data_IF_559518068913
#
_entry.id   IF_559518068913
#
_cell.length_a   1.000
_cell.length_b   1.000
_cell.length_c   1.000
_cell.angle_alpha   90.00
_cell.angle_beta   90.00
_cell.angle_gamma   90.00
#
_symmetry.space_group_name_H-M   'P 1'
#
loop_
_entity.id
_entity.type
_entity.pdbx_description
1 polymer ?
#
# COMPACT_ATOMS: atom_id res chain seq x y z
N UNK A 1 -22.76 -4.76 35.18
CA UNK A 1 -22.07 -4.76 35.22
C UNK A 1 -21.48 -4.97 33.18
N UNK A 2 -21.01 -3.67 32.94
CA UNK A 2 -20.90 -3.61 31.47
C UNK A 2 -19.88 -4.70 30.82
N UNK A 3 -19.78 -5.86 30.49
CA UNK A 3 -18.57 -6.50 29.78
C UNK A 3 -18.38 -5.76 28.47
N UNK A 4 -17.15 -4.81 28.90
CA UNK A 4 -16.03 -4.41 27.51
C UNK A 4 -16.15 -5.80 26.44
N UNK A 5 -16.56 -5.60 25.32
CA UNK A 5 -16.99 -6.48 24.01
C UNK A 5 -14.97 -6.34 24.10
N UNK A 6 -13.52 -6.93 24.41
CA UNK A 6 -12.52 -7.25 24.06
C UNK A 6 -12.80 -7.74 22.98
N UNK A 7 -12.31 -6.84 21.94
CA UNK A 7 -12.33 -6.79 20.12
C UNK A 7 -11.20 -6.92 19.76
N UNK A 8 -11.13 -8.73 19.84
CA UNK A 8 -10.44 -9.53 19.58
C UNK A 8 -9.65 -8.83 17.83
N UNK A 9 -8.38 -9.17 17.71
CA UNK A 9 -7.49 -8.72 16.63
C UNK A 9 -7.08 -9.82 15.76
N UNK A 10 -7.46 -9.82 14.80
CA UNK A 10 -7.24 -11.30 14.08
C UNK A 10 -5.82 -11.19 13.57
N UNK A 11 -5.54 -9.79 12.83
CA UNK A 11 -4.18 -9.52 12.23
C UNK A 11 -3.46 -7.95 12.72
N UNK A 12 -2.57 -7.92 12.95
CA UNK A 12 -1.80 -7.38 13.81
C UNK A 12 -0.56 -7.10 12.81
N UNK A 13 -0.25 -5.60 12.29
CA UNK A 13 0.41 -5.44 11.03
C UNK A 13 1.38 -4.20 12.25
N UNK A 14 2.60 -4.69 11.64
CA UNK A 14 3.76 -3.58 12.54
C UNK A 14 4.13 -2.73 11.12
N UNK A 15 4.03 -1.23 11.29
CA UNK A 15 4.36 -0.56 10.30
C UNK A 15 3.00 -0.01 9.22
N UNK A 16 3.04 1.22 8.57
CA UNK A 16 1.82 1.81 7.97
C UNK A 16 3.04 2.12 6.96
N UNK A 17 3.79 1.59 6.64
CA UNK A 17 3.98 1.83 5.07
C UNK A 17 3.77 0.99 3.40
N UNK A 18 4.08 0.98 2.46
CA UNK A 18 3.14 0.68 1.70
C UNK A 18 2.48 -0.82 1.47
N UNK A 19 3.49 -1.60 1.81
CA UNK A 19 3.08 -3.55 2.12
C UNK A 19 2.26 -2.96 3.24
N UNK A 20 2.64 -2.88 4.68
CA UNK A 20 1.32 -2.79 5.88
C UNK A 20 -0.03 -2.27 5.19
N UNK A 21 -0.05 -1.23 4.36
CA UNK A 21 -1.70 -0.53 4.03
C UNK A 21 -2.15 -1.53 3.50
N UNK A 22 -1.65 -1.97 2.31
CA UNK A 22 -2.02 -3.42 1.30
C UNK A 22 -2.14 -4.34 1.94
N UNK A 23 -1.34 -5.20 2.65
CA UNK A 23 -2.11 -6.03 3.93
C UNK A 23 -3.00 -5.35 4.81
N UNK A 24 -3.02 -4.63 5.09
CA UNK A 24 -4.27 -4.32 6.47
C UNK A 24 -5.56 -4.36 5.51
N UNK A 25 -5.43 -3.23 3.98
CA UNK A 25 -6.59 -3.17 3.24
C UNK A 25 -7.10 -4.61 2.97
N UNK A 26 -6.44 -5.43 2.48
CA UNK A 26 -6.20 -6.56 1.87
C UNK A 26 -7.27 -7.46 2.54
N UNK A 27 -6.57 -7.86 4.30
CA UNK A 27 -6.99 -8.46 5.17
C UNK A 27 -8.50 -7.88 5.81
N UNK A 28 -9.06 -6.61 5.92
CA UNK A 28 -10.28 -6.24 6.44
C UNK A 28 -11.11 -6.39 5.19
N UNK A 29 -10.74 -6.38 3.75
CA UNK A 29 -11.94 -6.24 2.56
C UNK A 29 -12.03 -7.84 2.87
N UNK A 30 -11.37 -8.64 3.33
CA UNK A 30 -11.86 -9.99 3.61
C UNK A 30 -12.53 -10.59 4.88
N UNK A 31 -12.98 -9.30 5.60
CA UNK A 31 -13.66 -9.82 7.00
C UNK A 31 -12.64 -9.68 8.17
N UNK A 32 -11.40 -9.98 7.77
CA UNK A 32 -10.72 -9.83 8.88
C UNK A 32 -10.68 -8.56 9.90
N UNK A 33 -10.34 -9.01 11.48
CA UNK A 33 -10.56 -7.70 12.53
C UNK A 33 -8.63 -7.06 12.59
N UNK A 34 -8.56 -6.22 11.83
CA UNK A 34 -7.39 -5.70 11.26
C UNK A 34 -6.77 -4.43 12.53
N UNK A 35 -5.16 -4.42 13.11
CA UNK A 35 -4.75 -3.49 13.65
C UNK A 35 -3.14 -3.19 13.05
N UNK A 36 -2.72 -2.00 13.13
CA UNK A 36 -1.79 -1.67 12.46
C UNK A 36 -0.66 -0.89 13.75
N UNK A 37 -0.01 -0.95 13.84
CA UNK A 37 1.00 -0.83 14.90
C UNK A 37 1.90 0.40 14.14
N UNK A 38 2.09 1.79 13.85
CA UNK A 38 2.72 3.16 13.16
C UNK A 38 2.83 4.15 14.40
N UNK A 39 4.25 3.76 15.07
CA UNK A 39 4.50 5.03 16.01
C UNK A 39 4.94 6.59 15.31
N UNK A 40 5.20 6.90 13.83
CA UNK A 40 4.83 8.16 13.16
C UNK A 40 3.57 8.43 13.15
N UNK A 41 3.63 9.74 13.31
CA UNK A 41 2.66 10.81 13.02
C UNK A 41 0.81 10.71 11.92
N UNK A 42 2.78 9.94 11.10
CA UNK A 42 2.12 9.85 9.25
C UNK A 42 2.52 8.81 9.17
N UNK A 43 1.48 7.92 8.15
CA UNK A 43 1.64 6.49 7.53
C UNK A 43 2.49 6.81 6.33
N UNK A 44 3.00 6.23 5.90
CA UNK A 44 3.48 5.47 3.97
C UNK A 44 4.93 6.68 4.48
N UNK A 45 5.56 6.99 5.35
CA UNK A 45 6.58 8.18 5.41
C UNK A 45 7.56 7.86 4.14
N UNK A 46 8.10 6.65 4.24
CA UNK A 46 8.63 6.54 2.82
C UNK A 46 7.68 6.68 1.20
N UNK A 47 6.87 6.20 1.45
CA UNK A 47 6.09 7.23 -0.13
C UNK A 47 6.30 8.17 -0.26
N UNK A 48 6.28 9.03 0.98
CA UNK A 48 5.63 10.34 0.60
C UNK A 48 7.46 10.90 0.26
N UNK A 49 8.30 10.61 0.30
CA UNK A 49 9.41 10.73 0.02
C UNK A 49 10.18 10.51 -1.39
N UNK A 50 9.65 9.43 -1.78
CA UNK A 50 9.93 8.33 -2.97
C UNK A 50 9.61 9.25 -4.37
N UNK A 51 10.44 9.14 -5.24
CA UNK A 51 10.37 9.35 -6.90
C UNK A 51 10.44 11.22 -6.02
N UNK A 52 11.33 11.64 -5.63
CA UNK A 52 11.48 13.20 -4.91
C UNK A 52 10.31 13.91 -4.88
N UNK A 53 9.23 13.08 -4.35
CA UNK A 53 8.34 13.51 -3.33
C UNK A 53 7.15 13.30 -4.72
N UNK A 54 7.30 12.55 -5.72
CA UNK A 54 5.72 12.27 -6.29
C UNK A 54 5.69 10.95 -6.34
N UNK A 55 6.31 10.08 -5.92
CA UNK A 55 5.99 8.53 -5.74
C UNK A 55 6.08 8.01 -6.40
N UNK A 56 7.01 7.45 -7.51
CA UNK A 56 6.91 6.44 -8.61
C UNK A 56 6.12 4.81 -7.84
N UNK A 57 4.92 5.00 -8.26
CA UNK A 57 3.91 3.45 -7.38
C UNK A 57 4.37 2.34 -8.50
N UNK A 58 4.50 2.44 -9.29
CA UNK A 58 5.01 1.06 -10.34
C UNK A 58 5.36 1.21 -11.58
N UNK A 59 5.84 0.43 -12.06
CA UNK A 59 6.38 0.29 -14.04
C UNK A 59 5.57 -0.12 -14.67
N UNK A 60 4.96 0.44 -15.95
CA UNK A 60 4.25 0.64 -16.70
C UNK A 60 4.56 -0.98 -18.03
N UNK A 61 4.95 -1.84 -17.32
CA UNK A 61 5.39 -2.99 -18.18
C UNK A 61 4.76 -4.42 -18.19
N UNK A 62 5.03 -5.28 -18.78
CA UNK A 62 4.42 -6.51 -18.71
C UNK A 62 4.69 -7.10 -17.41
N UNK A 63 4.21 -8.28 -16.41
CA UNK A 63 5.07 -9.09 -15.76
C UNK A 63 6.31 -9.71 -16.08
N UNK A 64 6.46 -9.95 -17.04
CA UNK A 64 7.69 -11.06 -17.27
C UNK A 64 8.53 -9.74 -18.06
N UNK A 65 8.32 -9.02 -18.32
CA UNK A 65 9.73 -7.30 -18.94
C UNK A 65 9.81 -7.03 -17.68
N UNK A 66 9.14 -6.52 -16.52
CA UNK A 66 9.26 -6.41 -15.47
C UNK A 66 10.33 -7.24 -14.25
N UNK A 67 10.02 -8.37 -14.65
CA UNK A 67 11.06 -10.05 -14.02
C UNK A 67 12.26 -9.54 -14.65
N UNK A 68 12.29 -9.12 -15.75
CA UNK A 68 14.11 -9.22 -16.23
C UNK A 68 14.76 -8.12 -16.03
N UNK A 69 13.86 -7.02 -15.65
CA UNK A 69 14.50 -5.66 -14.74
C UNK A 69 15.04 -5.81 -13.62
N UNK A 70 14.63 -7.00 -12.61
CA UNK A 70 14.69 -7.06 -11.81
C UNK A 70 16.31 -7.60 -11.16
N UNK A 71 17.18 -6.93 -10.64
CA UNK A 71 18.41 -6.94 -10.49
C UNK A 71 18.70 -8.45 -10.01
N UNK A 72 17.95 -8.75 -8.90
CA UNK A 72 18.76 -10.45 -7.99
C UNK A 72 16.80 -10.38 -7.71
N UNK A 73 17.06 -11.90 -7.29
CA UNK A 73 15.97 -12.52 -6.59
C UNK A 73 14.70 -12.30 -7.70
N UNK A 74 14.80 -12.15 -8.55
CA UNK A 74 13.72 -12.33 -10.02
C UNK A 74 12.42 -13.46 -9.35
N UNK A 75 12.95 -14.51 -9.40
CA UNK A 75 11.81 -15.82 -9.29
C UNK A 75 11.27 -15.51 -7.92
N UNK A 76 11.73 -14.94 -6.59
CA UNK A 76 10.94 -14.33 -5.72
C UNK A 76 9.50 -13.94 -5.62
N UNK A 77 9.94 -12.89 -6.64
CA UNK A 77 8.47 -11.87 -6.88
C UNK A 77 7.54 -12.46 -7.90
N UNK A 78 7.80 -13.90 -8.67
CA UNK A 78 6.97 -14.09 -9.80
C UNK A 78 5.73 -14.31 -9.00
N UNK A 79 5.18 -15.17 -8.07
CA UNK A 79 3.95 -14.75 -7.72
C UNK A 79 3.26 -14.00 -7.89
N UNK A 80 3.85 -12.88 -6.68
CA UNK A 80 2.98 -11.82 -6.25
C UNK A 80 3.18 -11.05 -7.37
N UNK A 81 4.04 -11.04 -8.22
CA UNK A 81 3.92 -9.99 -9.35
C UNK A 81 2.70 -10.40 -10.56
N UNK A 82 2.72 -11.68 -10.44
CA UNK A 82 1.62 -12.26 -11.54
C UNK A 82 0.49 -11.74 -11.24
N UNK A 83 0.21 -12.03 -9.22
CA UNK A 83 -1.57 -12.30 -8.34
C UNK A 83 -1.90 -10.68 -8.84
N UNK A 84 -1.09 -9.58 -8.87
CA UNK A 84 -0.76 -8.23 -8.53
C UNK A 84 -0.33 -7.65 -9.81
N UNK A 85 -0.15 -7.56 -10.65
CA UNK A 85 0.29 -7.35 -11.91
C UNK A 85 0.46 -5.50 -11.58
N UNK A 86 1.21 -5.07 -12.34
CA UNK A 86 1.31 -3.36 -12.36
C UNK A 86 -0.06 -2.53 -12.98
N UNK A 87 -0.81 -3.49 -14.28
CA UNK A 87 -1.95 -2.77 -14.27
C UNK A 87 -3.07 -2.85 -13.46
N UNK A 88 -2.99 -3.83 -12.71
CA UNK A 88 -3.60 -3.86 -11.23
C UNK A 88 -3.61 -3.35 -10.24
N UNK A 89 -2.57 -2.47 -10.21
CA UNK A 89 -2.05 -1.18 -9.65
C UNK A 89 -2.60 -0.06 -9.72
N UNK A 90 -2.25 -0.01 -10.99
CA UNK A 90 -2.93 1.28 -12.00
C UNK A 90 -4.62 1.28 -11.78
N UNK A 91 -4.94 0.27 -12.21
CA UNK A 91 -6.73 -0.01 -11.88
C UNK A 91 -7.17 0.20 -10.26
N UNK A 92 -6.41 -0.12 -9.35
CA UNK A 92 -6.41 -0.19 -8.31
C UNK A 92 -6.41 1.69 -7.27
N UNK A 93 -5.52 2.66 -7.80
CA UNK A 93 -5.68 3.62 -8.15
C UNK A 93 -6.14 4.45 -8.77
N UNK A 94 -6.85 4.16 -9.67
CA UNK A 94 -8.05 4.79 -10.99
C UNK A 94 -9.01 5.04 -9.60
N UNK A 95 -10.01 3.70 -9.33
CA UNK A 95 -10.56 3.16 -8.59
C UNK A 95 -10.79 4.13 -7.43
N UNK A 96 -10.09 4.19 -6.69
CA UNK A 96 -9.48 4.70 -5.56
C UNK A 96 -9.40 6.56 -5.94
N UNK A 97 -9.80 6.72 -6.49
CA UNK A 97 -9.83 8.26 -7.49
C UNK A 97 -8.20 8.93 -7.32
N UNK A 98 -7.48 8.60 -7.67
CA UNK A 98 -6.18 8.77 -7.74
C UNK A 98 -5.85 8.42 -9.63
N UNK A 99 -6.07 9.43 -10.45
CA UNK A 99 -5.52 9.19 -11.85
C UNK A 99 -4.11 8.58 -11.23
N UNK A 100 -3.16 8.03 -12.45
CA UNK A 100 -2.11 7.87 -12.43
C UNK A 100 -1.55 7.92 -13.93
N UNK A 101 -0.43 8.42 -13.92
CA UNK A 101 0.21 9.13 -15.70
C UNK A 101 1.57 7.70 -15.93
N UNK A 102 2.04 7.68 -16.75
CA UNK A 102 3.07 6.84 -17.33
C UNK A 102 4.13 8.22 -18.11
N UNK A 103 5.28 8.09 -17.29
CA UNK A 103 6.08 8.92 -17.99
C UNK A 103 7.71 8.13 -18.54
N UNK A 104 8.47 8.38 -19.65
CA UNK A 104 9.63 8.31 -20.07
C UNK A 104 10.30 6.77 -18.88
N UNK A 105 10.84 5.75 -19.85
CA UNK A 105 11.15 4.60 -18.74
C UNK A 105 9.87 3.95 -18.52
N UNK A 106 8.63 3.75 -18.63
CA UNK A 106 7.53 3.31 -17.86
C UNK A 106 7.27 3.59 -16.55
N UNK A 107 7.88 4.21 -15.99
CA UNK A 107 7.30 5.03 -14.55
C UNK A 107 6.08 5.72 -14.98
N UNK A 108 5.69 5.47 -13.21
CA UNK A 108 4.36 5.17 -13.15
C UNK A 108 4.26 6.04 -11.72
N UNK A 109 3.40 7.66 -11.84
CA UNK A 109 3.02 8.41 -10.96
C UNK A 109 1.51 8.78 -10.84
N UNK A 110 1.47 9.63 -9.69
CA UNK A 110 0.23 10.58 -9.77
C UNK A 110 -0.13 11.46 -11.00
N UNK A 111 -0.97 11.70 -11.34
CA UNK A 111 -1.02 12.67 -12.17
C UNK A 111 -0.91 14.08 -11.72
N UNK A 112 -0.84 14.10 -9.74
CA UNK A 112 -1.01 15.95 -9.21
C UNK A 112 0.63 15.61 -9.19
N UNK A 113 1.18 14.71 -9.24
CA UNK A 113 2.58 14.29 -8.97
C UNK A 113 2.94 14.93 -7.37
N UNK A 114 1.88 14.47 -6.37
CA UNK A 114 1.95 14.53 -5.27
C UNK A 114 2.24 13.62 -4.57
N UNK A 115 3.33 12.92 -3.98
CA UNK A 115 3.32 11.42 -3.40
C UNK A 115 2.41 11.33 -1.95
N UNK A 116 1.57 12.55 -1.76
CA UNK A 116 0.96 12.51 -0.39
C UNK A 116 -0.52 12.08 -1.12
N UNK A 117 -0.95 12.15 -1.96
CA UNK A 117 -2.54 11.77 -2.65
C UNK A 117 -2.53 10.37 -2.50
N UNK A 118 -0.91 9.17 -2.95
CA UNK A 118 -0.79 7.71 -2.65
C UNK A 118 -1.08 7.37 -1.54
N UNK A 119 0.05 8.01 -0.46
CA UNK A 119 0.00 7.54 0.92
C UNK A 119 -1.37 7.75 1.56
N UNK A 120 -1.78 9.16 1.50
CA UNK A 120 -3.34 9.68 2.63
C UNK A 120 -4.65 8.80 0.99
N UNK A 121 -4.46 8.16 0.14
CA UNK A 121 -5.50 6.92 0.19
C UNK A 121 -5.54 6.26 0.38
N UNK A 122 -4.12 5.04 0.42
CA UNK A 122 -4.36 4.15 1.15
C UNK A 122 -4.43 4.03 2.48
N UNK A 123 -3.97 5.25 3.30
CA UNK A 123 -5.02 5.33 4.78
C UNK A 123 -5.87 5.50 4.84
N UNK A 124 -6.65 6.57 3.99
CA UNK A 124 -8.41 6.58 3.86
C UNK A 124 -8.90 5.26 3.74
N UNK A 125 -8.07 4.13 2.43
CA UNK A 125 -8.83 3.01 2.37
C UNK A 125 -9.07 2.09 3.55
N UNK A 126 -7.71 2.27 3.85
CA UNK A 126 -7.86 1.00 5.43
C UNK A 126 -8.51 1.55 6.54
N UNK A 127 -8.96 2.84 6.51
CA UNK A 127 -9.73 3.66 8.10
C UNK A 127 -11.03 2.70 7.51
N UNK A 128 -11.67 2.92 6.48
CA UNK A 128 -12.94 2.89 5.47
C UNK A 128 -12.98 1.05 5.87
N UNK A 129 -11.86 0.55 5.50
CA UNK A 129 -12.01 -0.57 5.59
C UNK A 129 -12.47 -1.45 6.98
N UNK A 130 -11.98 -0.16 8.10
CA UNK A 130 -12.18 -0.66 9.39
C UNK A 130 -11.09 -1.04 10.28
N UNK A 131 -9.39 -0.76 9.49
CA UNK A 131 -8.67 -0.93 9.77
C UNK A 131 -8.21 -0.18 11.31
N UNK A 132 -7.68 -0.20 12.56
CA UNK A 132 -7.64 0.54 13.53
C UNK A 132 -5.99 0.44 13.81
N UNK A 133 -5.55 1.76 13.82
CA UNK A 133 -4.53 2.56 14.13
C UNK A 133 -4.04 2.82 15.15
N UNK A 134 -2.84 2.27 16.03
CA UNK A 134 -1.63 2.66 17.20
C UNK A 134 -0.88 3.28 16.93
N UNK A 135 -0.86 4.55 17.70
CA UNK A 135 0.39 5.16 17.42
C UNK A 135 1.24 5.15 18.60
N UNK A 136 1.46 3.66 18.53
CA UNK A 136 2.49 3.17 19.91
C UNK A 136 4.16 2.81 19.10
N UNK A 137 4.82 3.28 20.23
CA UNK A 137 6.22 1.95 19.60
C UNK A 137 6.26 0.97 20.06
N UNK A 138 6.33 -0.23 19.12
CA UNK A 138 6.78 -1.69 19.97
C UNK A 138 7.86 -1.84 20.26
N UNK A 139 7.71 -1.76 21.82
CA UNK A 139 8.91 -2.24 22.66
C UNK A 139 9.99 -3.39 22.68
#
# INVERSE_FOLDING_TARGET
>A
MRYTKISMTDVIIAGAGAAGLMTAITAARRGLSVTVLEPNGKTGKKLRITGKGRCNVTNDSAPQEFLQKVCTNARFLKSSLYAFPPEAVKEFFDEAGVPLKTERGERVFPVSDNANDIADTLERMAKSAGVRFVRERLA
#
